data_IF_241169861573
#
_entry.id   IF_241169861573
#
_cell.length_a   1.000
_cell.length_b   1.000
_cell.length_c   1.000
_cell.angle_alpha   90.00
_cell.angle_beta   90.00
_cell.angle_gamma   90.00
#
_symmetry.space_group_name_H-M   'P 1'
#
loop_
_entity.id
_entity.type
_entity.pdbx_description
1 polymer ?
#
# COMPACT_ATOMS: atom_id res chain seq x y z
N UNK A 1 2.65 12.22 8.61
CA UNK A 1 1.82 12.99 8.08
C UNK A 1 1.73 14.35 8.23
N UNK A 2 1.81 15.68 7.47
CA UNK A 2 1.67 16.81 8.20
C UNK A 2 0.18 17.66 8.46
N UNK A 3 -0.72 18.02 9.06
CA UNK A 3 -1.61 18.60 9.59
C UNK A 3 -1.36 19.88 10.14
N UNK A 4 -2.72 21.02 9.64
CA UNK A 4 -2.88 22.18 9.88
C UNK A 4 -3.62 22.68 10.12
N UNK A 5 -4.70 22.96 11.21
CA UNK A 5 -5.89 23.80 11.41
C UNK A 5 -6.12 25.30 10.99
N UNK A 6 -7.05 25.69 10.10
CA UNK A 6 -7.23 26.97 9.74
C UNK A 6 -8.63 27.10 10.86
N UNK A 7 -8.87 27.93 11.49
CA UNK A 7 -10.14 28.35 12.37
C UNK A 7 -10.16 29.68 12.19
N UNK A 8 -11.45 29.92 12.00
CA UNK A 8 -12.31 31.16 11.92
C UNK A 8 -13.91 31.07 12.56
N UNK A 9 -13.84 32.12 13.06
CA UNK A 9 -15.63 32.76 13.50
C UNK A 9 -16.63 33.11 12.39
N UNK A 10 -17.51 32.81 11.62
CA UNK A 10 -18.70 34.02 11.03
C UNK A 10 -19.78 34.20 12.02
N UNK A 11 -20.12 35.10 12.05
CA UNK A 11 -21.68 36.06 12.61
C UNK A 11 -22.47 35.71 11.67
N UNK A 12 -23.67 34.64 11.80
CA UNK A 12 -24.50 34.46 11.05
C UNK A 12 -25.97 35.58 11.44
N UNK A 13 -26.50 36.30 10.66
CA UNK A 13 -27.61 36.76 10.88
C UNK A 13 -28.88 36.39 11.07
N UNK A 14 -29.28 36.56 11.72
CA UNK A 14 -30.47 35.10 11.90
C UNK A 14 -31.96 35.74 10.90
N UNK A 15 -32.06 36.75 10.41
CA UNK A 15 -32.46 36.93 9.25
C UNK A 15 -32.20 36.31 7.97
N UNK A 16 -31.06 35.61 7.78
CA UNK A 16 -30.49 34.94 6.46
C UNK A 16 -31.77 34.17 6.01
N UNK A 17 -31.66 33.79 4.62
CA UNK A 17 -33.07 33.55 4.16
C UNK A 17 -32.36 31.85 3.99
N UNK A 18 -31.58 31.42 4.18
CA UNK A 18 -31.20 29.40 4.47
C UNK A 18 -31.38 29.47 5.57
N UNK A 19 -31.64 29.97 6.42
CA UNK A 19 -31.91 29.91 8.25
C UNK A 19 -33.69 29.25 7.74
N UNK A 20 -34.34 29.90 7.30
CA UNK A 20 -35.90 29.60 7.49
C UNK A 20 -36.48 28.85 6.33
N UNK A 21 -35.66 28.79 5.05
CA UNK A 21 -36.41 27.95 4.16
C UNK A 21 -35.81 26.42 3.59
N UNK A 22 -34.82 25.94 4.55
CA UNK A 22 -34.40 24.69 4.42
C UNK A 22 -33.42 24.50 3.56
N UNK A 23 -32.96 25.83 2.65
CA UNK A 23 -31.21 25.64 2.26
C UNK A 23 -30.23 25.28 2.79
N UNK A 24 -29.57 24.84 2.10
CA UNK A 24 -28.00 24.29 2.27
C UNK A 24 -27.32 25.81 2.13
N UNK A 25 -26.29 26.40 3.18
CA UNK A 25 -25.28 27.65 2.45
C UNK A 25 -24.33 26.63 1.74
N UNK A 26 -23.42 27.13 0.89
CA UNK A 26 -22.43 26.36 0.22
C UNK A 26 -21.35 27.22 0.85
N UNK A 27 -20.05 26.46 1.36
CA UNK A 27 -18.57 27.12 1.57
C UNK A 27 -17.97 26.32 -0.11
N UNK A 28 -17.34 27.49 -0.79
CA UNK A 28 -16.38 27.39 -1.57
C UNK A 28 -14.94 27.70 -1.12
N UNK A 29 -14.14 26.72 -1.00
CA UNK A 29 -12.72 26.27 -0.48
C UNK A 29 -11.84 26.26 -1.45
N UNK A 30 -10.68 26.93 -1.81
CA UNK A 30 -9.92 26.43 -2.97
C UNK A 30 -8.42 26.15 -2.07
N UNK A 31 -7.65 25.39 -2.17
CA UNK A 31 -6.41 24.96 -1.48
C UNK A 31 -5.38 24.73 -2.33
N UNK A 32 -4.00 24.40 -2.37
CA UNK A 32 -3.08 23.72 -2.92
C UNK A 32 -2.47 22.24 -2.62
N UNK A 33 -3.76 22.05 -1.74
CA UNK A 33 -3.32 20.33 -1.41
C UNK A 33 -3.17 20.09 0.13
N UNK A 34 -3.17 18.95 0.14
CA UNK A 34 -3.76 17.34 -0.38
C UNK A 34 -4.67 17.18 0.35
N UNK A 35 -5.45 16.99 1.23
CA UNK A 35 -6.55 16.75 1.83
C UNK A 35 -7.31 17.71 2.58
N UNK A 36 -8.48 18.02 2.75
CA UNK A 36 -9.53 19.22 3.43
C UNK A 36 -10.79 18.34 4.00
N UNK A 37 -10.43 18.48 5.26
CA UNK A 37 -11.58 18.22 6.15
C UNK A 37 -12.33 19.87 6.95
N UNK A 38 -13.89 19.45 6.50
CA UNK A 38 -14.24 21.07 7.44
C UNK A 38 -15.37 20.02 7.86
N UNK A 39 -15.11 21.45 9.31
CA UNK A 39 -16.04 20.69 10.65
C UNK A 39 -16.80 22.33 10.82
N UNK A 40 -18.16 22.46 11.37
CA UNK A 40 -18.25 23.51 11.18
C UNK A 40 -19.31 23.05 13.23
N UNK A 41 -18.87 23.78 13.57
CA UNK A 41 -19.07 23.41 15.02
C UNK A 41 -18.80 22.05 15.81
N UNK A 42 -17.67 21.52 15.19
CA UNK A 42 -17.15 20.30 15.54
C UNK A 42 -17.77 19.24 14.88
N UNK A 43 -18.34 19.80 14.27
CA UNK A 43 -19.41 18.24 13.26
C UNK A 43 -18.56 18.53 11.98
N UNK A 44 -18.14 17.04 11.07
CA UNK A 44 -17.55 16.94 9.95
C UNK A 44 -18.63 17.52 9.00
N UNK A 45 -18.57 18.54 8.33
CA UNK A 45 -19.73 18.93 6.87
C UNK A 45 -18.76 18.13 5.44
N UNK A 46 -17.86 17.96 5.21
CA UNK A 46 -17.05 17.75 3.91
C UNK A 46 -15.93 17.46 3.93
N UNK A 47 -15.55 17.22 2.85
CA UNK A 47 -13.67 16.55 2.92
C UNK A 47 -13.24 16.98 0.97
N UNK A 48 -12.25 17.24 0.92
CA UNK A 48 -11.47 16.96 -0.51
C UNK A 48 -10.02 16.82 -0.36
N UNK A 49 -10.00 15.72 -1.47
CA UNK A 49 -8.85 15.01 -1.56
C UNK A 49 -8.39 15.49 -3.15
N UNK A 50 -6.99 15.94 -3.00
CA UNK A 50 -6.41 16.08 -4.84
C UNK A 50 -5.70 14.65 -4.68
N UNK A 51 -5.00 15.12 -6.15
CA UNK A 51 -4.56 13.42 -6.34
C UNK A 51 -3.14 13.89 -6.69
N UNK A 52 -2.09 12.90 -7.30
CA UNK A 52 -0.36 12.73 -7.47
C UNK A 52 0.07 14.05 -8.30
N UNK A 53 -0.74 14.28 -9.37
CA UNK A 53 -0.69 15.09 -10.49
C UNK A 53 -1.12 16.70 -10.42
N UNK A 54 -2.26 16.47 -9.88
CA UNK A 54 -3.19 17.36 -9.69
C UNK A 54 -3.43 17.62 -7.83
N UNK A 55 -3.02 18.10 -6.79
CA UNK A 55 -2.81 18.23 -5.63
C UNK A 55 -3.84 19.28 -5.35
N UNK A 56 -3.80 20.11 -5.72
CA UNK A 56 -4.61 21.67 -5.79
C UNK A 56 -6.12 21.14 -6.00
N UNK A 57 -7.30 21.77 -5.19
CA UNK A 57 -8.89 21.71 -6.04
C UNK A 57 -9.19 22.77 -5.21
N UNK A 58 -10.73 22.79 -5.87
CA UNK A 58 -11.28 23.65 -5.65
C UNK A 58 -12.79 22.89 -5.26
N UNK A 59 -13.10 23.13 -4.07
CA UNK A 59 -14.41 22.20 -3.54
C UNK A 59 -15.66 23.11 -2.89
N UNK A 60 -16.97 22.78 -3.75
CA UNK A 60 -17.89 23.51 -2.95
C UNK A 60 -18.60 22.03 -2.03
N UNK A 61 -18.70 22.99 -0.64
CA UNK A 61 -19.21 21.71 0.85
C UNK A 61 -20.56 22.48 1.24
N UNK A 62 -21.82 21.78 1.26
CA UNK A 62 -22.92 22.12 1.70
C UNK A 62 -22.86 22.19 3.43
N UNK A 63 -23.01 23.22 3.99
CA UNK A 63 -22.65 23.70 5.17
C UNK A 63 -23.97 23.99 5.78
N UNK A 64 -24.32 23.41 7.30
CA UNK A 64 -25.23 23.83 8.30
C UNK A 64 -24.79 24.98 9.17
N UNK A 65 -25.60 26.21 9.13
CA UNK A 65 -24.63 27.45 10.14
C UNK A 65 -26.07 27.51 11.05
N UNK A 66 -25.96 28.11 12.01
CA UNK A 66 -26.95 28.62 13.16
C UNK A 66 -26.65 29.90 12.96
N UNK A 67 -28.11 30.82 13.67
CA UNK A 67 -27.80 31.86 14.10
C UNK A 67 -27.12 32.10 14.64
N UNK A 68 -25.91 33.35 14.83
CA UNK A 68 -24.97 33.99 15.58
C UNK A 68 -23.62 33.26 15.34
N UNK A 69 -22.81 33.03 16.26
CA UNK A 69 -21.57 32.79 16.09
C UNK A 69 -21.93 31.01 15.29
N UNK A 70 -20.74 31.33 14.43
CA UNK A 70 -20.34 29.61 14.01
C UNK A 70 -18.75 29.10 13.96
N UNK A 71 -18.29 28.44 14.38
CA UNK A 71 -17.04 28.06 14.33
C UNK A 71 -16.78 27.20 13.02
N UNK A 72 -15.88 27.87 12.11
CA UNK A 72 -15.68 26.49 11.40
C UNK A 72 -13.94 26.16 11.44
N UNK A 73 -13.74 24.86 11.52
CA UNK A 73 -12.25 24.59 11.26
C UNK A 73 -12.07 23.46 10.15
N UNK A 74 -10.83 24.36 9.47
CA UNK A 74 -10.86 23.82 8.37
C UNK A 74 -8.95 23.11 8.34
N UNK A 75 -9.29 21.26 8.37
CA UNK A 75 -8.39 20.64 8.70
C UNK A 75 -7.42 20.38 7.61
N UNK A 76 -6.19 21.28 7.08
CA UNK A 76 -5.42 20.77 5.91
C UNK A 76 -4.51 19.46 6.32
N UNK A 77 -4.64 18.57 5.19
CA UNK A 77 -3.11 17.69 5.33
C UNK A 77 -2.72 17.23 4.32
N UNK A 78 -1.25 17.13 4.73
CA UNK A 78 -0.02 16.89 3.12
C UNK A 78 -0.11 15.41 3.43
N UNK A 79 0.06 14.66 1.93
CA UNK A 79 0.46 13.32 2.00
C UNK A 79 2.01 13.18 1.46
N UNK A 80 2.57 13.98 2.11
CA UNK A 80 4.16 14.49 1.33
C UNK A 80 4.27 15.74 0.56
N UNK A 81 5.25 16.02 0.13
CA UNK A 81 5.90 17.04 -0.35
C UNK A 81 6.41 17.06 -1.79
N UNK A 82 5.85 18.01 -2.87
CA UNK A 82 6.72 18.01 -4.15
C UNK A 82 8.10 17.98 -3.56
N UNK A 83 8.41 16.63 -4.35
CA UNK A 83 10.10 16.29 -4.71
C UNK A 83 10.95 16.18 -6.03
N UNK A 84 10.49 16.65 -6.72
CA UNK A 84 10.99 16.27 -8.51
C UNK A 84 9.88 17.71 -9.16
N UNK A 85 11.26 18.15 -10.11
CA UNK A 85 10.78 19.74 -11.10
C UNK A 85 11.25 20.76 -10.74
N UNK A 86 10.81 21.64 -11.67
CA UNK A 86 12.09 23.17 -11.75
C UNK A 86 11.15 23.25 -10.30
N UNK A 87 11.84 24.89 -9.49
CA UNK A 87 11.54 24.98 -8.59
C UNK A 87 9.85 23.98 -6.91
N UNK A 88 10.13 23.44 -7.14
CA UNK A 88 9.60 21.98 -6.19
C UNK A 88 9.31 23.01 -4.72
N UNK A 89 10.67 23.88 -4.31
CA UNK A 89 10.98 24.00 -3.44
C UNK A 89 9.98 25.07 -2.82
N UNK A 90 9.24 25.92 -4.02
CA UNK A 90 8.36 26.78 -3.97
C UNK A 90 7.19 26.42 -4.28
N UNK A 91 6.49 25.79 -4.36
CA UNK A 91 5.16 24.63 -3.78
C UNK A 91 5.11 24.86 -3.20
N UNK A 92 4.13 25.62 -2.49
CA UNK A 92 3.24 25.83 -1.54
C UNK A 92 1.94 24.37 -0.85
N UNK A 93 1.44 24.25 0.07
CA UNK A 93 0.48 23.19 0.43
C UNK A 93 -0.84 23.99 1.07
N UNK A 94 -1.87 23.20 1.21
CA UNK A 94 -2.50 23.67 2.10
C UNK A 94 -3.64 25.29 1.50
N UNK A 95 -4.43 26.11 2.73
CA UNK A 95 -5.35 26.82 2.07
C UNK A 95 -5.15 28.10 2.00
N UNK A 96 -5.27 28.45 0.52
CA UNK A 96 -4.54 29.77 0.12
C UNK A 96 -6.03 30.52 0.04
N UNK A 97 -6.87 29.94 0.03
CA UNK A 97 -8.33 30.90 -0.58
C UNK A 97 -8.47 31.01 -2.04
N UNK A 98 -9.40 31.74 -2.73
CA UNK A 98 -10.34 31.97 -1.76
C UNK A 98 -11.10 30.86 -0.83
N UNK A 99 -12.05 31.87 0.18
CA UNK A 99 -12.40 30.92 1.02
C UNK A 99 -13.86 31.84 1.02
N UNK A 100 -15.02 31.11 0.62
CA UNK A 100 -15.99 31.87 0.52
C UNK A 100 -17.42 31.60 0.80
N UNK A 101 -18.19 32.34 1.59
CA UNK A 101 -19.59 31.54 1.73
C UNK A 101 -20.95 32.02 0.48
N UNK A 102 -20.96 31.27 -0.03
CA UNK A 102 -22.09 31.42 -1.16
C UNK A 102 -23.32 30.75 -0.62
N UNK A 103 -24.57 31.99 -0.89
CA UNK A 103 -26.54 31.32 -0.59
C UNK A 103 -27.00 32.36 0.04
N UNK A 104 -26.65 33.55 0.64
CA UNK A 104 -26.48 34.31 1.69
C UNK A 104 -27.37 35.39 0.86
N UNK A 105 -28.26 36.29 1.70
CA UNK A 105 -29.74 37.40 1.01
C UNK A 105 -29.04 37.78 -0.11
N UNK A 106 -30.01 37.35 -1.11
CA UNK A 106 -29.90 37.71 -2.62
C UNK A 106 -29.13 37.36 -3.21
N UNK A 107 -28.27 35.74 -2.89
CA UNK A 107 -27.50 35.12 -3.46
C UNK A 107 -26.20 35.54 -3.51
N UNK A 108 -25.73 36.58 -2.26
CA UNK A 108 -24.77 37.20 -2.54
C UNK A 108 -23.51 36.13 -1.93
N UNK A 109 -22.65 36.69 -1.84
CA UNK A 109 -21.14 35.57 -1.23
C UNK A 109 -20.88 36.37 -0.67
N UNK A 110 -19.93 35.61 0.75
CA UNK A 110 -18.70 36.64 1.53
C UNK A 110 -18.07 36.24 1.40
N UNK A 111 -16.76 36.75 0.86
CA UNK A 111 -15.18 36.43 1.08
C UNK A 111 -14.64 36.26 2.36
N UNK A 112 -13.84 35.45 3.30
CA UNK A 112 -13.99 35.25 4.72
C UNK A 112 -12.59 35.11 4.51
N UNK A 113 -12.19 34.80 2.99
CA UNK A 113 -10.19 35.07 3.36
C UNK A 113 -9.60 35.79 3.91
N UNK A 114 -10.22 37.11 3.84
CA UNK A 114 -9.60 38.68 4.36
C UNK A 114 -10.10 38.56 6.00
N UNK A 115 -10.53 37.57 6.47
CA UNK A 115 -10.80 37.74 7.85
C UNK A 115 -9.65 37.28 9.07
N UNK A 116 -9.94 37.39 10.56
CA UNK A 116 -9.13 36.96 11.30
C UNK A 116 -9.18 34.97 11.43
N UNK A 117 -8.05 34.96 11.02
CA UNK A 117 -7.95 33.02 11.30
C UNK A 117 -6.63 32.63 12.20
N UNK A 118 -7.11 31.78 13.07
CA UNK A 118 -6.35 30.97 13.94
C UNK A 118 -5.84 29.57 13.10
N UNK A 119 -4.68 29.35 13.62
CA UNK A 119 -4.11 28.28 13.39
C UNK A 119 -3.63 27.66 14.10
N UNK A 120 -3.61 26.13 14.46
CA UNK A 120 -3.10 24.79 14.95
C UNK A 120 -2.55 24.15 14.17
N UNK A 121 -1.11 23.96 14.75
CA UNK A 121 -0.09 22.71 13.46
C UNK A 121 -0.64 21.40 14.70
N UNK A 122 -0.38 20.51 13.51
CA UNK A 122 -0.52 18.99 14.63
C UNK A 122 -2.38 18.89 14.96
N UNK A 123 -2.30 17.72 15.34
CA UNK A 123 -3.02 17.34 15.93
C UNK A 123 -3.38 17.33 17.50
N UNK A 124 -4.29 17.21 18.23
CA UNK A 124 -3.81 17.45 19.65
C UNK A 124 -3.84 15.70 19.98
N UNK A 125 -3.80 14.89 19.71
CA UNK A 125 -3.09 13.44 20.03
C UNK A 125 -1.44 13.55 19.76
N UNK A 126 -0.91 13.91 18.84
CA UNK A 126 0.26 14.27 19.19
C UNK A 126 0.86 14.91 19.85
N UNK A 127 0.24 15.81 20.44
CA UNK A 127 1.32 17.14 20.53
C UNK A 127 1.39 16.24 22.85
N UNK A 128 0.18 15.61 22.90
CA UNK A 128 -0.11 14.52 24.14
C UNK A 128 0.26 12.93 23.68
N UNK A 129 1.31 12.97 23.08
CA UNK A 129 1.86 11.75 22.51
C UNK A 129 1.20 10.34 22.74
N UNK A 130 0.19 10.67 21.73
CA UNK A 130 -0.84 9.52 21.70
C UNK A 130 -0.10 7.81 20.72
N UNK A 131 0.96 8.59 20.47
CA UNK A 131 1.77 7.57 19.60
C UNK A 131 2.64 6.94 20.42
N UNK A 132 2.63 6.99 21.67
CA UNK A 132 3.96 5.89 22.56
C UNK A 132 2.73 5.29 23.45
N UNK A 133 1.53 5.51 23.38
CA UNK A 133 0.52 4.44 23.93
C UNK A 133 0.08 4.96 25.44
N UNK A 134 0.73 6.12 26.03
CA UNK A 134 0.74 6.45 27.22
C UNK A 134 0.11 7.38 27.27
N UNK A 135 -1.48 7.51 27.98
CA UNK A 135 -2.10 8.53 28.15
C UNK A 135 -3.30 7.39 28.82
N UNK A 136 -4.04 8.53 29.82
CA UNK A 136 -5.38 8.29 30.85
C UNK A 136 -6.66 8.53 30.03
N UNK A 137 -7.06 9.37 28.48
CA UNK A 137 -7.98 9.50 27.37
C UNK A 137 -8.05 8.12 26.91
N UNK A 138 -7.42 7.21 27.23
CA UNK A 138 -8.19 5.91 26.18
C UNK A 138 -9.54 5.61 26.99
N UNK A 139 -10.20 5.18 25.78
CA UNK A 139 -11.85 4.39 26.52
C UNK A 139 -11.63 2.98 25.78
N UNK A 140 -12.27 2.42 26.30
CA UNK A 140 -13.01 0.74 26.07
C UNK A 140 -13.68 0.81 25.01
N UNK A 141 -13.76 0.30 24.08
CA UNK A 141 -14.15 0.57 22.92
C UNK A 141 -13.84 0.03 21.65
N UNK A 142 -14.48 -0.20 19.98
CA UNK A 142 -14.11 -0.04 19.06
C UNK A 142 -15.09 1.16 18.09
N UNK A 143 -15.26 2.00 18.18
CA UNK A 143 -15.88 2.97 17.28
C UNK A 143 -15.65 2.66 16.21
N UNK A 144 -16.66 2.59 15.27
CA UNK A 144 -16.52 2.95 13.96
C UNK A 144 -17.55 3.66 12.86
N UNK A 145 -16.41 3.81 12.09
CA UNK A 145 -17.03 4.88 11.13
C UNK A 145 -16.39 6.43 11.88
N UNK A 146 -16.03 6.40 12.70
CA UNK A 146 -15.63 7.95 13.40
C UNK A 146 -14.55 8.49 12.85
N UNK A 147 -14.05 9.87 11.88
CA UNK A 147 -13.32 10.24 11.78
C UNK A 147 -12.33 10.74 12.88
N UNK A 148 -11.01 10.85 12.51
CA UNK A 148 -9.71 11.86 13.29
C UNK A 148 -9.88 10.54 15.09
N UNK A 149 -10.43 9.71 14.88
CA UNK A 149 -10.34 8.65 16.39
C UNK A 149 -8.69 7.80 16.38
N UNK A 150 -8.29 8.16 17.50
CA UNK A 150 -7.31 7.16 17.91
C UNK A 150 -7.56 5.91 18.55
N UNK A 151 -6.98 4.61 18.01
CA UNK A 151 -6.80 3.39 18.63
C UNK A 151 -5.58 2.88 19.24
N UNK A 152 -5.75 2.12 20.13
CA UNK A 152 -4.14 1.67 20.57
C UNK A 152 -5.23 0.05 20.94
N UNK A 153 -4.05 -0.93 20.65
CA UNK A 153 -4.03 -2.42 21.17
C UNK A 153 -2.67 -3.16 21.78
N UNK A 154 -2.90 -4.24 22.45
CA UNK A 154 -1.63 -4.67 22.43
C UNK A 154 -1.56 -5.83 21.57
N UNK A 155 -0.37 -6.02 21.24
CA UNK A 155 -0.46 -7.42 20.56
C UNK A 155 1.33 -8.30 20.76
N UNK A 156 1.44 -9.65 20.72
CA UNK A 156 2.09 -10.61 20.86
C UNK A 156 2.76 -10.74 19.60
N UNK A 157 3.97 -10.91 19.32
CA UNK A 157 4.97 -10.76 17.68
C UNK A 157 4.79 -12.18 17.42
N UNK A 158 4.16 -12.35 15.92
CA UNK A 158 4.14 -13.36 15.66
C UNK A 158 5.31 -14.27 15.23
N UNK A 159 5.00 -15.71 15.19
CA UNK A 159 6.19 -16.53 15.49
C UNK A 159 7.05 -16.47 14.36
N UNK A 160 8.37 -16.97 14.26
CA UNK A 160 9.26 -17.42 13.00
C UNK A 160 10.00 -15.84 12.72
N UNK A 161 11.10 -16.32 11.71
CA UNK A 161 11.31 -14.69 10.98
C UNK A 161 11.06 -14.10 10.03
N UNK A 162 9.86 -14.74 9.26
CA UNK A 162 8.99 -14.17 8.03
C UNK A 162 9.04 -13.00 8.32
N UNK A 163 9.25 -11.90 7.25
CA UNK A 163 8.83 -10.43 7.42
C UNK A 163 7.30 -10.34 7.99
N UNK A 164 6.81 -9.17 8.16
CA UNK A 164 5.73 -9.01 9.09
C UNK A 164 5.25 -7.85 8.36
N UNK A 165 4.07 -7.95 7.94
CA UNK A 165 3.47 -6.68 8.04
C UNK A 165 1.53 -6.71 8.26
N UNK A 166 0.96 -5.45 8.18
CA UNK A 166 -0.36 -5.17 8.75
C UNK A 166 -1.35 -4.72 7.62
N UNK A 167 -2.34 -5.82 7.83
CA UNK A 167 -3.14 -5.49 6.97
C UNK A 167 -4.57 -4.41 7.26
N UNK A 168 -4.20 -3.67 6.83
CA UNK A 168 -5.41 -2.11 7.36
C UNK A 168 -6.66 -2.37 7.08
N UNK A 169 -6.73 -3.36 6.20
CA UNK A 169 -8.15 -3.48 5.09
C UNK A 169 -9.16 -3.52 6.43
N UNK A 170 -10.33 -2.78 5.91
CA UNK A 170 -11.19 -1.81 6.48
C UNK A 170 -11.51 -0.62 7.43
N UNK A 171 -10.04 -0.25 7.01
CA UNK A 171 -9.71 1.10 6.93
C UNK A 171 -9.83 2.20 6.86
N UNK A 172 -9.61 3.64 6.72
CA UNK A 172 -9.92 4.90 5.91
C UNK A 172 -8.24 4.88 5.48
N UNK A 173 -8.03 6.22 6.36
CA UNK A 173 -6.48 6.68 5.94
C UNK A 173 -5.64 7.34 7.34
N UNK A 174 -4.88 7.19 7.65
CA UNK A 174 -4.30 6.96 8.63
C UNK A 174 -2.31 7.29 9.03
N UNK A 175 -1.87 7.45 10.12
CA UNK A 175 -1.12 6.88 10.70
C UNK A 175 -0.95 5.29 11.10
N UNK A 176 0.31 5.15 11.74
CA UNK A 176 0.44 3.84 12.73
C UNK A 176 1.71 3.64 13.27
N UNK A 177 1.73 3.28 14.48
CA UNK A 177 2.98 2.95 15.64
C UNK A 177 3.23 1.52 15.71
N UNK A 178 4.31 1.33 16.00
CA UNK A 178 4.73 0.03 16.61
C UNK A 178 5.64 0.43 17.60
N UNK A 179 5.05 0.05 19.21
CA UNK A 179 6.13 0.20 20.24
C UNK A 179 6.78 1.59 20.00
N UNK A 180 5.98 3.13 19.80
CA UNK A 180 6.42 4.41 19.41
C UNK A 180 6.87 4.39 18.45
N UNK A 181 7.02 3.85 17.30
CA UNK A 181 7.92 3.97 16.34
C UNK A 181 6.62 4.02 15.34
N UNK A 182 6.99 4.88 13.89
CA UNK A 182 5.93 4.89 12.79
C UNK A 182 6.47 3.92 11.99
N UNK A 183 5.65 3.55 11.78
CA UNK A 183 5.55 2.44 10.87
C UNK A 183 4.61 2.83 9.28
N UNK A 184 4.82 4.44 9.31
CA UNK A 184 3.93 4.93 8.33
C UNK A 184 2.57 5.45 8.41
N UNK A 185 2.10 6.19 6.90
CA UNK A 185 1.00 6.69 6.46
C UNK A 185 0.51 5.32 6.15
N UNK A 186 -0.90 4.46 6.20
CA UNK A 186 -1.87 3.78 5.69
C UNK A 186 -2.87 4.13 5.19
N UNK A 187 -3.43 4.05 3.76
CA UNK A 187 -4.50 4.34 3.32
C UNK A 187 -5.51 3.31 2.00
N UNK A 188 -5.58 2.08 2.59
CA UNK A 188 -5.95 1.25 2.05
C UNK A 188 -7.33 1.72 1.61
N UNK A 189 -8.03 2.87 1.56
CA UNK A 189 -9.70 2.91 1.10
C UNK A 189 -8.85 3.68 -0.62
N UNK A 190 -7.48 4.18 -0.70
CA UNK A 190 -7.25 4.43 -1.98
C UNK A 190 -6.90 3.62 -2.96
N UNK A 191 -8.25 3.20 -3.60
CA UNK A 191 -8.12 2.38 -4.76
C UNK A 191 -7.42 2.67 -5.98
N UNK A 192 -6.16 1.85 -6.48
CA UNK A 192 -5.49 2.11 -7.91
C UNK A 192 -6.91 1.72 -8.82
N UNK A 193 -5.70 2.51 -10.33
CA UNK A 193 -7.31 2.79 -11.03
C UNK A 193 -7.18 1.29 -11.71
N UNK A 194 -8.84 0.96 -12.10
CA UNK A 194 -9.46 -0.09 -13.09
C UNK A 194 -8.11 -0.36 -14.18
N UNK A 195 -7.54 0.37 -14.64
CA UNK A 195 -7.20 0.42 -16.31
C UNK A 195 -5.59 0.53 -16.27
N UNK A 196 -5.21 -0.13 -17.14
CA UNK A 196 -3.84 0.03 -17.20
C UNK A 196 -2.89 -1.03 -16.95
N UNK A 197 -3.77 -2.67 -16.42
CA UNK A 197 -3.07 -3.56 -16.12
C UNK A 197 -3.29 -4.95 -16.89
N UNK A 198 -2.23 -4.72 -18.16
CA UNK A 198 -2.52 -5.67 -19.06
C UNK A 198 -1.26 -7.08 -18.88
N UNK A 199 -1.59 -8.22 -19.08
CA UNK A 199 -0.56 -8.67 -19.75
C UNK A 199 0.91 -8.15 -20.44
N UNK A 200 2.05 -8.55 -20.43
CA UNK A 200 3.31 -7.49 -20.51
C UNK A 200 4.25 -8.69 -20.62
N UNK A 201 5.09 -8.34 -21.77
CA UNK A 201 6.18 -9.03 -21.94
C UNK A 201 7.43 -8.31 -21.76
N UNK A 202 8.67 -8.81 -21.31
CA UNK A 202 10.07 -8.49 -21.41
C UNK A 202 10.47 -7.87 -22.27
N UNK A 203 10.16 -8.29 -23.57
CA UNK A 203 10.44 -8.07 -25.12
C UNK A 203 9.85 -6.82 -25.57
N UNK A 204 10.95 -5.79 -25.98
CA UNK A 204 10.48 -4.57 -26.63
C UNK A 204 10.61 -3.38 -25.11
N UNK A 205 10.34 -2.30 -26.11
CA UNK A 205 10.91 -0.87 -25.67
C UNK A 205 9.93 -0.65 -24.17
N UNK A 206 10.39 -0.60 -23.04
CA UNK A 206 9.83 -0.12 -21.72
C UNK A 206 9.35 0.86 -21.65
N UNK A 207 8.07 1.09 -20.53
CA UNK A 207 7.50 2.49 -20.56
C UNK A 207 7.15 1.99 -18.75
N UNK A 208 7.04 2.85 -17.98
CA UNK A 208 6.32 2.83 -15.92
C UNK A 208 4.93 1.96 -16.31
N UNK A 209 4.47 2.05 -17.40
CA UNK A 209 3.00 1.84 -17.50
C UNK A 209 2.87 0.34 -18.15
N UNK A 210 3.80 0.04 -18.71
CA UNK A 210 4.06 -1.25 -19.39
C UNK A 210 3.60 -2.50 -18.68
N UNK A 211 3.62 -3.00 -17.39
CA UNK A 211 4.13 -3.82 -16.20
C UNK A 211 2.99 -3.87 -14.93
N UNK A 212 2.10 -2.76 -15.40
CA UNK A 212 0.76 -2.48 -13.97
C UNK A 212 0.65 -3.91 -13.40
N UNK A 213 0.17 -3.83 -12.19
CA UNK A 213 -0.88 -4.82 -11.34
C UNK A 213 -1.33 -4.07 -10.47
N UNK A 214 -2.31 -5.27 -9.98
CA UNK A 214 -3.47 -4.70 -9.18
C UNK A 214 -4.44 -3.51 -8.86
N UNK A 215 -4.51 -3.59 -10.27
CA UNK A 215 -5.65 -2.53 -11.03
C UNK A 215 -6.62 -2.88 -9.93
N UNK A 216 -7.95 -1.64 -9.86
CA UNK A 216 -9.09 -1.97 -8.94
C UNK A 216 -8.84 -2.41 -7.08
N UNK A 217 -8.02 -2.41 -6.88
CA UNK A 217 -7.47 -2.79 -5.32
C UNK A 217 -6.97 -1.64 -4.71
N UNK A 218 -7.21 -1.77 -3.05
CA UNK A 218 -5.58 -1.06 -2.52
C UNK A 218 -4.76 -0.41 -3.39
N UNK A 219 -4.77 0.98 -3.49
CA UNK A 219 -2.84 1.24 -3.75
C UNK A 219 -1.85 0.34 -3.09
N UNK A 220 -2.13 0.37 -1.70
CA UNK A 220 -1.29 -0.49 -0.76
C UNK A 220 -1.99 -1.07 0.16
N UNK A 221 -2.33 -2.59 0.06
CA UNK A 221 -2.96 -3.70 1.46
C UNK A 221 -1.97 -3.63 2.20
N UNK A 222 -0.66 -4.01 2.00
CA UNK A 222 0.07 -4.34 3.77
C UNK A 222 1.63 -3.46 3.87
N UNK A 223 1.36 -3.27 4.87
CA UNK A 223 2.41 -2.20 5.19
C UNK A 223 3.36 -2.64 6.66
N UNK A 224 4.44 -2.99 6.39
CA UNK A 224 5.34 -3.57 6.75
C UNK A 224 5.95 -3.10 8.12
N UNK A 225 6.08 -3.96 8.94
CA UNK A 225 6.35 -3.75 10.34
C UNK A 225 8.10 -4.49 10.64
N UNK A 226 8.57 -4.07 11.21
CA UNK A 226 10.62 -4.41 11.20
C UNK A 226 10.55 -5.37 12.29
N UNK A 227 10.76 -6.70 11.83
CA UNK A 227 10.59 -7.16 13.19
C UNK A 227 11.67 -7.08 14.44
N UNK A 228 12.82 -5.94 14.03
CA UNK A 228 13.72 -5.88 14.98
C UNK A 228 12.97 -4.66 15.70
N UNK A 229 11.57 -3.99 15.54
CA UNK A 229 10.86 -2.74 16.43
C UNK A 229 9.85 -4.05 17.37
N UNK A 230 9.81 -5.24 17.45
CA UNK A 230 9.22 -6.58 18.27
C UNK A 230 9.75 -7.05 19.52
N UNK A 231 8.96 -6.70 20.38
CA UNK A 231 9.50 -7.46 21.71
C UNK A 231 8.94 -9.17 21.36
N UNK A 232 8.73 -10.08 22.01
CA UNK A 232 8.19 -11.69 22.16
C UNK A 232 6.73 -11.44 22.54
N UNK A 233 6.44 -10.55 23.47
CA UNK A 233 4.98 -10.29 23.67
C UNK A 233 4.45 -8.79 24.27
N UNK A 234 3.40 -8.12 24.47
CA UNK A 234 3.27 -6.77 24.85
C UNK A 234 3.51 -5.40 24.20
N UNK A 235 3.84 -5.67 22.74
CA UNK A 235 4.05 -4.84 22.02
C UNK A 235 2.84 -3.47 21.99
N UNK A 236 2.79 -2.52 21.61
CA UNK A 236 1.54 -1.82 21.31
C UNK A 236 1.70 -1.29 20.30
N UNK A 237 0.45 -1.44 19.29
CA UNK A 237 -0.14 -0.31 18.21
C UNK A 237 -1.18 0.62 18.43
N UNK A 238 -0.20 1.71 17.82
CA UNK A 238 -1.29 3.28 17.69
C UNK A 238 -1.77 3.32 16.69
N UNK A 239 -2.95 3.83 16.29
CA UNK A 239 -3.17 4.12 15.14
C UNK A 239 -4.08 5.37 15.49
N UNK A 240 -3.40 5.87 14.44
CA UNK A 240 -4.53 7.57 13.88
C UNK A 240 -5.16 7.66 12.69
N UNK A 241 -6.87 7.08 12.74
CA UNK A 241 -7.54 7.03 11.78
C UNK A 241 -8.35 8.57 11.39
N UNK A 242 -7.79 8.48 10.46
CA UNK A 242 -8.38 10.63 9.39
C UNK A 242 -9.90 10.44 9.43
N UNK A 243 -10.45 9.16 8.13
CA UNK A 243 -11.55 9.21 7.77
C UNK A 243 -12.42 8.74 8.55
N UNK A 244 -12.24 7.40 8.99
CA UNK A 244 -13.26 6.32 9.88
C UNK A 244 -12.83 5.14 9.01
N UNK A 245 -12.81 3.92 10.06
CA UNK A 245 -12.89 2.65 9.49
C UNK A 245 -12.94 1.76 10.59
N UNK A 246 -12.96 0.14 10.22
CA UNK A 246 -13.45 -0.86 11.46
C UNK A 246 -11.87 -1.30 12.52
N UNK A 247 -11.69 -1.00 13.18
CA UNK A 247 -10.69 -1.58 13.64
C UNK A 247 -10.42 -3.48 13.95
N UNK A 248 -11.69 -3.59 14.28
CA UNK A 248 -11.83 -5.35 14.24
C UNK A 248 -10.97 -6.08 12.66
N UNK A 249 -11.56 -5.00 11.72
CA UNK A 249 -10.68 -6.22 10.52
C UNK A 249 -9.46 -5.64 10.19
N UNK A 250 -8.75 -5.68 11.28
CA UNK A 250 -6.91 -5.21 11.06
C UNK A 250 -6.55 -6.80 11.43
N UNK A 251 -5.96 -7.46 10.55
CA UNK A 251 -4.79 -8.47 10.79
C UNK A 251 -3.70 -8.13 10.38
N UNK A 252 -2.82 -9.07 11.28
CA UNK A 252 -1.35 -9.20 10.64
C UNK A 252 -1.02 -10.50 9.89
N UNK A 253 -0.12 -10.51 8.82
CA UNK A 253 0.27 -11.57 7.92
C UNK A 253 1.89 -11.65 8.16
N UNK A 254 2.33 -12.80 7.84
CA UNK A 254 3.81 -12.81 7.34
C UNK A 254 4.16 -13.10 6.56
N UNK A 255 4.99 -12.11 5.46
CA UNK A 255 5.50 -12.45 4.19
C UNK A 255 5.61 -13.91 4.25
N UNK A 256 5.51 -15.05 3.89
CA UNK A 256 6.34 -16.32 3.29
C UNK A 256 6.72 -16.08 1.56
N UNK A 257 8.05 -16.09 1.83
CA UNK A 257 9.23 -15.80 0.93
C UNK A 257 7.79 -17.03 -0.48
N UNK A 258 7.62 -16.40 -1.16
CA UNK A 258 6.85 -16.92 -2.51
C UNK A 258 7.55 -17.95 -2.79
N UNK A 259 6.87 -19.13 -3.65
CA UNK A 259 7.35 -19.84 -4.47
C UNK A 259 8.27 -19.86 -5.64
N UNK A 260 9.42 -20.85 -5.04
CA UNK A 260 10.64 -20.23 -5.91
C UNK A 260 9.98 -21.27 -7.13
N UNK A 261 10.44 -20.60 -8.21
CA UNK A 261 9.80 -20.83 -9.74
C UNK A 261 11.05 -20.46 -10.91
N UNK A 262 10.53 -21.22 -12.23
CA UNK A 262 11.84 -21.19 -12.82
C UNK A 262 11.19 -21.67 -14.16
N UNK A 263 11.60 -21.04 -15.83
CA UNK A 263 11.15 -21.27 -16.88
C UNK A 263 12.07 -21.14 -18.05
N UNK A 264 13.17 -22.19 -17.84
CA UNK A 264 14.81 -21.87 -19.00
C UNK A 264 14.43 -23.14 -20.16
N UNK A 265 14.74 -22.18 -21.46
CA UNK A 265 15.10 -22.98 -22.10
C UNK A 265 16.28 -23.78 -22.86
N UNK A 266 15.86 -24.87 -23.02
CA UNK A 266 17.21 -25.47 -23.89
C UNK A 266 18.14 -24.47 -25.05
N UNK A 267 17.38 -23.48 -25.58
CA UNK A 267 17.86 -22.32 -26.83
C UNK A 267 18.20 -20.95 -25.83
N UNK A 268 17.91 -21.11 -24.04
CA UNK A 268 17.75 -19.31 -23.24
C UNK A 268 18.98 -18.81 -23.69
N UNK A 269 19.10 -17.83 -24.48
CA UNK A 269 20.55 -17.44 -24.06
C UNK A 269 21.39 -17.34 -22.87
N UNK A 270 22.45 -16.57 -22.77
CA UNK A 270 23.88 -16.93 -21.70
C UNK A 270 23.54 -15.31 -21.07
N UNK A 271 23.44 -15.39 -19.70
CA UNK A 271 23.71 -14.27 -19.23
C UNK A 271 25.19 -12.88 -19.60
N UNK A 272 24.82 -11.80 -19.44
CA UNK A 272 25.44 -10.94 -20.37
C UNK A 272 26.65 -10.57 -19.68
N UNK A 273 27.29 -11.55 -18.27
CA UNK A 273 28.33 -11.64 -17.44
C UNK A 273 29.23 -12.15 -18.34
N UNK A 274 28.50 -13.44 -19.03
CA UNK A 274 29.38 -15.40 -19.28
C UNK A 274 29.48 -15.26 -20.92
N UNK A 275 29.25 -14.07 -21.53
CA UNK A 275 29.77 -13.45 -22.63
C UNK A 275 30.98 -13.07 -22.91
N UNK A 276 32.15 -14.06 -22.31
CA UNK A 276 33.75 -13.62 -22.66
C UNK A 276 33.96 -13.84 -23.77
N UNK A 277 34.67 -12.85 -24.72
CA UNK A 277 35.21 -12.92 -26.17
C UNK A 277 36.28 -13.89 -26.43
N UNK A 278 36.71 -14.12 -25.21
CA UNK A 278 37.87 -15.25 -25.79
C UNK A 278 37.88 -16.80 -25.84
N UNK A 279 36.51 -17.44 -25.94
CA UNK A 279 36.39 -18.96 -26.16
C UNK A 279 35.23 -19.15 -27.34
N UNK A 280 35.12 -18.82 -28.45
CA UNK A 280 33.56 -19.12 -29.17
C UNK A 280 33.32 -20.87 -28.94
N UNK A 281 33.82 -21.74 -28.06
CA UNK A 281 34.16 -23.00 -27.85
C UNK A 281 33.60 -23.31 -26.39
N UNK A 282 33.32 -22.46 -25.44
CA UNK A 282 32.99 -22.73 -24.10
C UNK A 282 31.40 -22.80 -24.36
N UNK A 283 30.12 -23.36 -25.06
CA UNK A 283 29.43 -23.16 -24.91
C UNK A 283 29.18 -23.67 -23.55
N UNK A 284 28.73 -22.73 -22.29
CA UNK A 284 27.82 -22.46 -21.31
C UNK A 284 26.59 -22.86 -21.51
N UNK A 285 25.94 -24.22 -21.20
CA UNK A 285 24.53 -24.31 -21.48
C UNK A 285 23.66 -23.81 -20.39
N UNK A 286 21.96 -23.78 -20.97
CA UNK A 286 21.39 -23.17 -20.13
C UNK A 286 20.87 -24.09 -18.97
N UNK A 287 20.63 -23.00 -17.72
CA UNK A 287 20.84 -23.87 -16.32
C UNK A 287 19.62 -22.94 -15.47
N UNK A 288 18.64 -23.71 -14.69
CA UNK A 288 18.15 -23.55 -13.78
C UNK A 288 18.61 -23.37 -13.05
N UNK A 289 18.37 -22.66 -11.59
CA UNK A 289 19.41 -21.79 -10.86
C UNK A 289 18.24 -21.87 -9.47
N UNK A 290 17.92 -22.47 -8.77
CA UNK A 290 16.88 -22.34 -7.40
C UNK A 290 18.05 -22.33 -6.12
N UNK A 291 17.82 -20.84 -5.85
CA UNK A 291 18.76 -20.61 -4.52
C UNK A 291 16.98 -20.22 -3.40
N UNK A 292 17.50 -20.86 -2.08
CA UNK A 292 16.71 -20.33 -1.04
C UNK A 292 17.70 -19.05 -0.55
N UNK A 293 17.15 -17.95 -0.37
CA UNK A 293 17.93 -16.77 0.31
C UNK A 293 18.32 -16.76 1.54
N UNK A 294 18.05 -17.40 2.19
CA UNK A 294 18.71 -17.41 3.28
C UNK A 294 19.77 -18.80 4.01
N UNK A 295 20.83 -18.51 4.48
CA UNK A 295 21.74 -19.79 4.41
C UNK A 295 21.28 -21.06 5.43
N UNK A 296 20.16 -21.06 6.33
CA UNK A 296 19.40 -21.44 6.91
C UNK A 296 18.00 -22.84 6.34
N UNK A 297 17.75 -21.73 4.98
CA UNK A 297 16.39 -22.14 4.26
C UNK A 297 17.54 -23.63 3.19
N UNK A 298 16.29 -24.34 3.42
CA UNK A 298 16.00 -25.38 2.11
C UNK A 298 15.52 -26.08 1.38
N UNK A 299 15.32 -26.01 0.14
CA UNK A 299 14.80 -26.43 -0.84
C UNK A 299 13.50 -27.20 -0.37
N UNK A 300 12.55 -27.21 0.17
CA UNK A 300 11.63 -28.43 1.26
C UNK A 300 11.06 -29.51 0.19
N UNK A 301 10.62 -28.46 -0.70
CA UNK A 301 9.30 -29.22 -1.94
C UNK A 301 9.57 -28.80 -3.00
N UNK A 302 9.49 -29.34 -3.82
CA UNK A 302 8.85 -29.12 -5.56
C UNK A 302 8.00 -29.77 -5.71
N UNK A 303 6.63 -28.61 -6.10
CA UNK A 303 5.26 -28.61 -6.41
C UNK A 303 5.33 -29.36 -7.53
N UNK A 304 5.93 -28.58 -9.02
CA UNK A 304 5.69 -28.79 -10.17
C UNK A 304 6.95 -28.84 -10.55
N UNK A 305 6.98 -29.47 -11.68
CA UNK A 305 8.20 -29.83 -13.16
C UNK A 305 8.12 -30.18 -14.53
N UNK A 306 8.04 -29.77 -15.00
CA UNK A 306 8.06 -29.95 -16.53
C UNK A 306 8.94 -29.92 -17.77
N UNK A 307 9.77 -31.12 -18.31
CA UNK A 307 10.54 -31.06 -19.42
C UNK A 307 10.17 -31.33 -20.53
N UNK A 308 9.72 -30.23 -21.44
CA UNK A 308 9.17 -30.19 -22.61
C UNK A 308 8.66 -29.08 -23.01
N UNK A 309 7.51 -29.00 -23.60
CA UNK A 309 6.91 -27.91 -24.40
C UNK A 309 5.92 -27.08 -22.75
N UNK A 310 5.78 -27.22 -21.77
CA UNK A 310 5.33 -26.44 -20.84
C UNK A 310 4.49 -25.16 -20.77
N UNK A 311 3.48 -24.84 -20.27
CA UNK A 311 2.73 -23.51 -20.61
C UNK A 311 2.16 -22.99 -19.28
N UNK A 312 1.80 -21.65 -19.29
CA UNK A 312 1.50 -20.78 -18.53
C UNK A 312 2.81 -19.74 -17.54
N UNK A 313 2.11 -19.32 -16.30
CA UNK A 313 3.25 -18.74 -15.80
C UNK A 313 4.20 -18.86 -14.45
N UNK A 314 4.96 -17.99 -14.09
CA UNK A 314 5.24 -18.95 -12.63
C UNK A 314 3.85 -18.88 -11.56
N UNK A 315 4.03 -19.62 -11.26
CA UNK A 315 2.53 -19.51 -10.11
C UNK A 315 1.15 -20.40 -10.78
N UNK A 316 1.27 -20.65 -12.19
CA UNK A 316 0.24 -21.01 -12.83
C UNK A 316 0.99 -22.21 -13.79
N UNK A 317 1.47 -23.01 -13.80
CA UNK A 317 2.62 -23.63 -14.73
C UNK A 317 1.50 -24.76 -15.10
N UNK A 318 1.38 -25.45 -16.32
CA UNK A 318 0.92 -26.61 -16.75
C UNK A 318 1.82 -27.50 -17.68
N UNK A 319 1.49 -28.60 -17.94
CA UNK A 319 2.03 -29.70 -18.84
C UNK A 319 1.99 -29.06 -20.51
N UNK A 320 2.85 -29.20 -21.14
CA UNK A 320 1.87 -29.48 -22.66
C UNK A 320 2.21 -30.64 -22.79
N UNK A 321 2.06 -30.67 -24.12
CA UNK A 321 1.81 -32.05 -25.11
C UNK A 321 3.29 -32.44 -24.81
N UNK A 322 4.27 -32.06 -25.01
CA UNK A 322 5.48 -32.84 -24.67
C UNK A 322 5.92 -32.54 -23.72
N UNK A 323 6.19 -33.95 -22.48
CA UNK A 323 6.76 -33.91 -21.44
C UNK A 323 7.42 -34.83 -21.32
N UNK A 324 8.90 -34.56 -19.95
CA UNK A 324 8.94 -35.91 -19.55
C UNK A 324 8.11 -36.48 -18.52
N UNK A 325 8.64 -38.06 -18.42
CA UNK A 325 7.98 -38.41 -17.70
C UNK A 325 8.50 -38.02 -15.73
N UNK A 326 9.72 -38.02 -16.07
CA UNK A 326 10.70 -38.35 -14.84
C UNK A 326 11.42 -36.96 -14.45
N UNK A 327 10.79 -35.60 -15.02
CA UNK A 327 11.23 -34.23 -14.39
C UNK A 327 10.84 -33.80 -13.19
N UNK A 328 9.85 -34.21 -12.57
CA UNK A 328 9.56 -34.39 -11.15
C UNK A 328 10.57 -34.93 -10.07
N UNK A 329 10.43 -36.45 -10.60
CA UNK A 329 11.46 -37.52 -9.38
C UNK A 329 12.68 -36.90 -9.56
N UNK A 330 13.48 -36.81 -10.73
CA UNK A 330 14.47 -36.03 -11.11
C UNK A 330 15.11 -34.82 -9.93
N UNK A 331 14.29 -34.26 -10.14
CA UNK A 331 14.23 -32.72 -9.42
C UNK A 331 14.05 -32.92 -7.66
N UNK A 332 13.34 -33.81 -7.61
CA UNK A 332 13.53 -34.15 -6.07
C UNK A 332 14.41 -34.61 -5.55
N UNK A 333 14.97 -35.60 -6.23
CA UNK A 333 16.44 -36.16 -5.73
C UNK A 333 17.65 -35.18 -5.64
N UNK A 334 17.68 -34.54 -6.98
CA UNK A 334 18.74 -33.46 -7.01
C UNK A 334 18.86 -32.07 -5.95
N UNK A 335 17.63 -31.51 -5.62
CA UNK A 335 17.17 -30.09 -5.25
C UNK A 335 16.49 -30.24 -3.66
N UNK A 336 15.76 -31.16 -3.38
CA UNK A 336 15.44 -31.28 -2.23
C UNK A 336 16.81 -31.39 -0.69
N UNK A 337 16.37 -30.47 0.11
CA UNK A 337 17.05 -30.27 1.42
C UNK A 337 18.56 -29.78 1.16
N UNK A 338 18.76 -29.11 -0.66
CA UNK A 338 19.83 -28.15 -0.55
C UNK A 338 19.30 -27.28 -0.30
N UNK A 339 20.39 -25.71 -0.47
CA UNK A 339 19.82 -24.69 -0.22
C UNK A 339 20.03 -23.85 -1.70
N UNK A 340 21.09 -24.41 -2.45
CA UNK A 340 21.16 -24.05 -3.82
C UNK A 340 20.88 -25.34 -4.68
N UNK A 341 20.61 -25.14 -5.61
CA UNK A 341 20.02 -26.31 -6.88
C UNK A 341 20.12 -25.63 -8.34
N UNK A 342 21.42 -25.89 -9.14
CA UNK A 342 21.97 -25.83 -9.91
C UNK A 342 22.06 -26.96 -11.58
N UNK A 343 20.72 -27.13 -12.25
CA UNK A 343 20.94 -28.34 -13.04
C UNK A 343 20.45 -27.74 -14.32
N UNK A 344 21.34 -28.23 -15.38
CA UNK A 344 21.23 -28.22 -16.58
C UNK A 344 20.19 -28.40 -17.58
N UNK A 345 19.53 -27.91 -18.34
CA UNK A 345 18.37 -27.78 -18.89
C UNK A 345 18.78 -28.59 -20.14
N UNK A 346 19.15 -30.11 -20.01
CA UNK A 346 19.32 -30.80 -21.67
C UNK A 346 18.43 -32.08 -21.45
N UNK A 347 18.00 -32.73 -22.51
CA UNK A 347 17.56 -34.22 -22.74
C UNK A 347 18.43 -35.13 -22.41
N UNK A 348 19.68 -34.79 -22.18
CA UNK A 348 20.98 -35.71 -21.42
C UNK A 348 20.14 -36.31 -19.90
N UNK A 349 19.97 -35.07 -19.42
CA UNK A 349 18.95 -35.08 -17.84
C UNK A 349 17.88 -35.73 -17.58
N UNK A 350 16.97 -35.09 -18.70
CA UNK A 350 15.54 -35.40 -18.33
C UNK A 350 14.88 -36.59 -19.55
N UNK A 351 15.53 -36.67 -20.59
CA UNK A 351 15.33 -37.86 -22.03
C UNK A 351 14.79 -36.55 -22.51
N UNK A 352 14.98 -37.38 -23.78
CA UNK A 352 13.79 -36.92 -25.15
C UNK A 352 12.73 -36.65 -25.37
N UNK A 353 11.89 -36.43 -24.66
CA UNK A 353 10.01 -36.59 -24.66
C UNK A 353 9.33 -36.12 -26.42
N UNK A 354 10.52 -35.35 -27.15
CA UNK A 354 10.03 -34.98 -28.34
C UNK A 354 10.96 -34.41 -29.36
N UNK A 355 11.35 -35.89 -29.97
CA UNK A 355 12.21 -35.43 -31.02
C UNK A 355 12.07 -34.02 -31.77
N UNK A 356 13.26 -33.73 -32.00
CA UNK A 356 13.13 -32.26 -33.12
C UNK A 356 12.70 -30.72 -32.65
N UNK A 357 11.91 -30.75 -31.60
CA UNK A 357 11.08 -30.00 -30.90
C UNK A 357 12.46 -29.30 -29.48
N UNK A 358 12.22 -28.00 -29.88
CA UNK A 358 13.30 -27.35 -28.83
C UNK A 358 12.62 -27.81 -27.29
N UNK A 359 13.00 -28.49 -25.70
CA UNK A 359 12.46 -27.99 -24.77
C UNK A 359 13.21 -26.90 -23.87
N UNK A 360 11.56 -26.92 -22.70
CA UNK A 360 11.78 -25.85 -21.58
C UNK A 360 11.72 -26.60 -20.59
N UNK A 361 12.92 -26.25 -19.64
CA UNK A 361 12.08 -26.86 -17.73
C UNK A 361 11.47 -25.69 -17.38
N UNK A 362 10.11 -26.18 -16.84
CA UNK A 362 9.57 -24.98 -15.93
C UNK A 362 9.04 -25.92 -14.63
N UNK A 363 9.71 -25.32 -13.37
CA UNK A 363 9.74 -25.50 -12.05
C UNK A 363 8.96 -24.72 -11.55
N UNK A 364 8.56 -24.95 -10.09
CA UNK A 364 8.08 -24.72 -9.04
C UNK A 364 7.90 -25.29 -7.86
N UNK A 365 8.67 -24.50 -6.70
CA UNK A 365 8.50 -25.04 -5.49
C UNK A 365 8.29 -24.77 -4.25
N UNK A 366 8.24 -24.66 -3.13
CA UNK A 366 8.20 -23.81 -2.10
C UNK A 366 9.65 -23.95 -1.30
N UNK A 367 10.44 -22.72 -0.69
CA UNK A 367 11.46 -23.25 0.05
C UNK A 367 10.88 -22.95 1.30
N UNK A 368 10.91 -24.16 2.69
CA UNK A 368 11.01 -23.65 4.06
C UNK A 368 11.43 -22.91 5.21
N UNK A 369 11.46 -22.28 5.91
CA UNK A 369 12.44 -22.58 7.42
C UNK A 369 11.31 -23.74 7.81
N UNK A 370 11.87 -24.75 8.78
CA UNK A 370 10.62 -25.39 9.22
C UNK A 370 10.65 -24.07 10.78
N UNK A 371 9.14 -23.55 10.85
CA UNK A 371 8.37 -23.37 12.07
C UNK A 371 6.57 -23.60 11.67
N UNK A 372 5.96 -24.47 12.22
CA UNK A 372 5.03 -24.56 12.30
C UNK A 372 3.99 -23.42 12.62
N UNK A 373 3.01 -23.91 11.65
CA UNK A 373 1.39 -23.70 11.71
C UNK A 373 0.76 -22.41 13.04
N UNK A 374 0.44 -21.22 13.51
CA UNK A 374 -0.49 -21.01 14.12
C UNK A 374 -1.02 -19.87 13.67
N UNK A 375 -2.51 -19.92 12.98
CA UNK A 375 -2.95 -18.24 12.74
C UNK A 375 -3.53 -18.00 14.18
N UNK A 376 -3.14 -16.97 14.68
CA UNK A 376 -4.08 -15.88 15.43
C UNK A 376 -4.46 -14.60 14.73
N UNK A 377 -6.21 -14.59 15.28
CA UNK A 377 -6.94 -13.55 14.29
C UNK A 377 -7.24 -13.08 15.59
N UNK A 378 -6.92 -11.40 15.75
CA UNK A 378 -7.44 -10.44 16.30
C UNK A 378 -8.78 -10.96 16.99
#
# INVERSE_FOLDING_TARGET
MKSLFYGLCADIDGNEPFLHDGFQTTLHVKSLGHVLHLFINGQLQGSAIGNANHPDFTKDISVVLKPGKNKLDLLSLTVGLQNYGAFFDKTGAGITGPVELEGLKNGSTVDLSSQQWTYQIGLKGESLGLDIGGSSLWVLGSPKSQPLTWYKTNFDAPSGDSPIAIDFTGMGKGEAWVNGQSIGRYWPSYIAPTSGCSACSYKGSYSSTKCLKNCGKPSQKLYHVPRSWLKPSGNVLVLFEEIGGDPTQISFTTQELQSLCSLVSESHPLPMEAWSQDDPTRKSKPRVSLECPRSNQVISSIKFASFGTPQGKCGSFSHGYCRSANALSILHKICIGSRTCNIEVSSAIFGDPCIGVVKSLAVAGRSLVCMRNMYTRL
#
